data_IF_557425677673
#
_entry.id   IF_557425677673
#
_cell.length_a   1.000
_cell.length_b   1.000
_cell.length_c   1.000
_cell.angle_alpha   90.00
_cell.angle_beta   90.00
_cell.angle_gamma   90.00
#
_symmetry.space_group_name_H-M   'P 1'
#
loop_
_entity.id
_entity.type
_entity.pdbx_description
1 polymer ?
#
# COMPACT_ATOMS: atom_id res chain seq x y z
N UNK A 1 6.70 -23.97 5.19
CA UNK A 1 5.47 -23.39 4.85
C UNK A 1 6.06 -22.71 3.31
N UNK A 2 5.30 -22.14 2.32
CA UNK A 2 5.54 -21.12 1.66
C UNK A 2 5.13 -19.85 2.59
N UNK A 3 6.44 -19.16 2.34
CA UNK A 3 6.05 -17.33 2.82
C UNK A 3 4.93 -16.63 1.66
N UNK A 4 3.22 -17.03 1.27
CA UNK A 4 2.72 -16.39 0.53
C UNK A 4 2.57 -14.97 0.98
N UNK A 5 3.61 -14.23 0.26
CA UNK A 5 3.57 -12.85 0.06
C UNK A 5 1.79 -12.58 -0.65
N UNK A 6 1.46 -12.99 -1.49
CA UNK A 6 0.26 -12.28 -2.05
C UNK A 6 -0.47 -12.10 -1.09
N UNK A 7 -1.41 -10.64 -1.56
CA UNK A 7 -2.03 -9.69 -0.12
C UNK A 7 -1.20 -9.15 0.78
N UNK A 8 -0.35 -8.91 1.08
CA UNK A 8 0.62 -8.21 1.71
C UNK A 8 1.25 -6.91 1.23
N UNK A 9 1.63 -6.02 1.56
CA UNK A 9 1.94 -4.71 1.23
C UNK A 9 3.51 -4.81 1.33
N UNK A 10 3.97 -4.13 -0.39
CA UNK A 10 5.40 -3.76 -0.05
C UNK A 10 5.76 -2.42 1.03
N UNK A 11 6.58 -1.92 1.71
CA UNK A 11 6.32 -0.85 2.28
C UNK A 11 7.89 -0.63 1.71
N UNK A 12 7.94 0.73 1.57
CA UNK A 12 9.84 1.06 0.91
C UNK A 12 9.99 2.50 1.99
N UNK A 13 11.32 3.06 2.52
CA UNK A 13 11.41 3.73 3.55
C UNK A 13 10.61 4.20 4.23
N UNK A 14 9.72 3.39 4.90
CA UNK A 14 8.20 3.56 5.47
C UNK A 14 6.91 4.13 5.25
N UNK A 15 7.29 3.46 3.51
CA UNK A 15 5.75 4.60 3.08
C UNK A 15 5.54 2.86 2.39
N UNK A 16 4.02 3.15 2.38
CA UNK A 16 3.35 1.86 1.21
C UNK A 16 3.22 2.14 0.22
N UNK A 17 4.33 1.20 -0.61
CA UNK A 17 4.48 1.51 -1.99
C UNK A 17 3.24 0.48 -2.72
N UNK A 18 2.56 -0.43 -2.24
CA UNK A 18 1.67 -0.72 -3.30
C UNK A 18 1.20 -2.41 -2.67
N UNK A 19 0.42 -3.21 -3.09
CA UNK A 19 0.12 -4.62 -2.60
C UNK A 19 0.89 -5.48 -3.81
N UNK A 20 1.09 -6.62 -3.00
CA UNK A 20 1.59 -7.81 -4.08
C UNK A 20 0.60 -8.61 -4.64
N UNK A 21 0.43 -8.25 -5.37
CA UNK A 21 -0.52 -9.47 -6.16
C UNK A 21 -0.06 -10.76 -6.62
N UNK A 22 1.00 -11.07 -6.98
CA UNK A 22 1.55 -12.10 -7.96
C UNK A 22 3.08 -12.30 -6.74
N UNK A 23 3.30 -13.30 -6.81
CA UNK A 23 4.91 -13.68 -6.12
C UNK A 23 5.32 -14.74 -7.60
N UNK A 24 6.88 -14.40 -7.78
CA UNK A 24 7.31 -15.43 -8.74
C UNK A 24 8.79 -15.93 -8.15
N UNK A 25 9.71 -16.51 -8.55
CA UNK A 25 10.44 -17.16 -8.13
C UNK A 25 11.55 -15.74 -7.78
N UNK A 26 11.63 -14.87 -8.72
CA UNK A 26 12.82 -13.95 -8.39
C UNK A 26 11.85 -12.57 -8.24
N UNK A 27 10.63 -12.41 -8.56
CA UNK A 27 9.62 -11.29 -8.87
C UNK A 27 8.71 -10.83 -7.94
N UNK A 28 8.35 -9.80 -7.46
CA UNK A 28 6.81 -9.05 -7.08
C UNK A 28 6.33 -8.65 -7.81
N UNK A 29 4.97 -9.10 -8.75
CA UNK A 29 4.50 -7.64 -8.91
C UNK A 29 3.24 -7.19 -7.99
N UNK A 30 3.60 -5.77 -7.99
CA UNK A 30 3.25 -4.96 -6.63
C UNK A 30 2.15 -4.41 -7.56
N UNK A 31 1.10 -4.01 -7.19
CA UNK A 31 0.34 -2.72 -7.24
C UNK A 31 -0.21 -1.90 -7.17
N UNK A 32 0.08 -0.48 -7.44
CA UNK A 32 0.38 0.82 -6.52
C UNK A 32 -0.54 0.98 -5.77
N UNK A 33 -0.03 1.42 -4.25
CA UNK A 33 -0.92 1.81 -3.57
C UNK A 33 -1.34 3.41 -3.31
N UNK A 34 -2.36 3.45 -3.03
CA UNK A 34 -2.62 5.22 -2.31
C UNK A 34 -2.99 4.82 -1.07
N UNK A 35 -2.22 5.74 -0.01
CA UNK A 35 -2.73 5.70 0.96
C UNK A 35 -3.13 6.70 1.44
N UNK A 36 -4.06 7.25 2.48
CA UNK A 36 -4.76 7.76 3.46
C UNK A 36 -4.36 7.57 4.71
N UNK A 37 -4.04 8.60 5.36
CA UNK A 37 -3.35 8.44 6.82
C UNK A 37 -4.29 9.38 7.51
N UNK A 38 -4.85 8.67 8.67
CA UNK A 38 -5.52 9.86 9.55
C UNK A 38 -4.57 10.17 11.18
N UNK A 39 -4.02 11.18 10.93
CA UNK A 39 -3.49 11.74 12.25
C UNK A 39 -4.11 11.56 13.49
N UNK A 40 -3.65 11.18 14.47
CA UNK A 40 -4.03 10.99 15.73
C UNK A 40 -3.70 11.90 16.75
N UNK A 41 -3.95 13.52 16.98
CA UNK A 41 -3.49 14.10 18.22
C UNK A 41 -3.97 14.11 19.36
N UNK A 42 -3.15 14.99 20.30
CA UNK A 42 -3.43 14.97 21.70
C UNK A 42 -3.10 16.75 22.18
N UNK A 43 -4.18 17.16 21.80
CA UNK A 43 -3.90 18.55 21.99
C UNK A 43 -3.22 19.17 20.85
N UNK A 44 -2.00 19.70 20.68
CA UNK A 44 -1.13 20.22 19.48
C UNK A 44 -0.54 19.14 19.03
N UNK A 45 -0.11 18.02 19.49
CA UNK A 45 0.77 17.16 19.76
C UNK A 45 0.14 16.07 18.43
N UNK A 46 1.22 15.51 17.22
CA UNK A 46 0.57 14.47 16.52
C UNK A 46 1.28 13.31 17.66
N UNK A 47 0.45 12.45 17.96
CA UNK A 47 1.25 11.04 18.65
C UNK A 47 1.14 9.87 18.02
N UNK A 48 0.21 9.85 17.08
CA UNK A 48 0.08 8.27 15.82
C UNK A 48 -0.58 9.15 14.62
N UNK A 49 -0.41 8.10 13.62
CA UNK A 49 -0.69 8.11 12.58
C UNK A 49 -1.11 7.00 12.00
N UNK A 50 -2.68 6.83 11.71
CA UNK A 50 -3.40 5.07 11.07
C UNK A 50 -3.74 5.09 9.86
N UNK A 51 -3.54 4.39 8.62
CA UNK A 51 -3.79 4.12 7.82
C UNK A 51 -5.27 3.84 7.83
N UNK A 52 -5.78 4.49 7.22
CA UNK A 52 -7.49 4.89 7.06
C UNK A 52 -7.84 3.97 6.19
N UNK A 53 -7.87 4.55 4.99
CA UNK A 53 -7.94 3.74 3.31
C UNK A 53 -6.63 3.79 2.77
N UNK A 54 -6.53 2.40 1.82
CA UNK A 54 -5.72 1.91 1.01
C UNK A 54 -6.64 1.74 -0.40
N UNK A 55 -6.33 2.32 -1.52
CA UNK A 55 -6.57 2.87 -2.97
C UNK A 55 -5.76 1.96 -3.66
N UNK A 56 -5.86 1.37 -4.92
CA UNK A 56 -5.09 0.37 -5.46
C UNK A 56 -5.44 0.94 -6.94
N UNK A 57 -4.24 1.45 -7.61
CA UNK A 57 -4.45 1.91 -8.87
C UNK A 57 -4.58 0.80 -9.79
N UNK A 58 -5.11 0.69 -11.27
CA UNK A 58 -4.89 0.02 -12.68
C UNK A 58 -3.53 -0.44 -12.52
N UNK A 59 -2.12 0.40 -12.03
CA UNK A 59 -0.99 0.01 -12.43
C UNK A 59 -0.40 -0.57 -11.29
N UNK A 60 1.02 -1.96 -11.58
CA UNK A 60 1.27 -2.48 -11.52
C UNK A 60 2.44 -2.34 -11.73
N UNK A 61 4.04 -2.99 -11.26
CA UNK A 61 5.34 -3.23 -11.44
C UNK A 61 5.68 -4.40 -10.83
N UNK A 62 6.71 -4.84 -11.74
CA UNK A 62 7.59 -6.17 -11.09
C UNK A 62 8.73 -5.05 -10.63
N UNK A 63 8.89 -6.38 -9.42
CA UNK A 63 10.26 -5.83 -8.18
C UNK A 63 11.02 -6.94 -8.31
N UNK A 64 12.59 -6.89 -8.02
CA UNK A 64 12.87 -8.19 -7.96
C UNK A 64 13.17 -8.03 -6.40
N UNK A 65 12.53 -9.80 -6.07
CA UNK A 65 12.96 -9.96 -4.49
C UNK A 65 14.17 -9.78 -3.90
N UNK A 66 15.25 -9.50 -4.64
CA UNK A 66 16.59 -9.12 -4.09
C UNK A 66 16.70 -7.82 -2.98
N UNK A 67 15.51 -7.07 -3.09
CA UNK A 67 15.24 -5.55 -2.23
C UNK A 67 14.82 -5.50 -1.28
N UNK A 68 13.90 -7.11 -1.09
CA UNK A 68 13.56 -7.52 0.59
C UNK A 68 15.01 -7.55 1.52
N UNK A 69 16.31 -7.87 0.91
CA UNK A 69 17.50 -7.72 1.74
C UNK A 69 17.63 -6.64 2.21
N UNK A 70 17.23 -5.60 1.52
CA UNK A 70 17.91 -4.32 1.96
C UNK A 70 16.23 -3.77 3.16
N UNK A 71 17.51 -3.12 4.10
CA UNK A 71 16.59 -2.83 5.21
C UNK A 71 15.80 -1.69 4.78
N UNK A 72 15.68 -1.06 3.92
CA UNK A 72 14.79 0.29 3.41
C UNK A 72 13.22 -0.67 2.84
N UNK A 73 13.50 -1.71 2.77
CA UNK A 73 12.37 -2.68 2.02
C UNK A 73 11.95 -3.42 3.17
N UNK A 74 10.46 -3.86 3.01
CA UNK A 74 9.40 -4.33 4.28
C UNK A 74 8.25 -4.88 3.33
N UNK A 75 8.16 -6.54 4.09
CA UNK A 75 6.39 -6.81 3.55
C UNK A 75 6.09 -6.65 4.83
N UNK A 76 4.77 -5.71 4.76
CA UNK A 76 3.74 -5.57 6.19
C UNK A 76 2.72 -6.64 5.83
N UNK A 77 1.76 -6.82 6.75
CA UNK A 77 0.54 -6.97 6.71
C UNK A 77 -0.45 -6.11 7.15
N UNK A 78 -1.39 -5.35 6.49
CA UNK A 78 -2.06 -4.58 6.70
C UNK A 78 -3.92 -5.05 7.10
N UNK A 79 -4.55 -4.72 8.16
CA UNK A 79 -6.10 -5.55 8.01
C UNK A 79 -7.15 -4.54 7.53
N UNK A 80 -6.77 -3.57 6.65
CA UNK A 80 -7.42 -2.86 5.86
C UNK A 80 -7.44 -3.69 4.60
N UNK A 81 -9.09 -3.70 4.04
CA UNK A 81 -9.51 -4.12 2.80
C UNK A 81 -9.35 -3.18 2.01
N UNK A 82 -8.76 -3.50 0.68
CA UNK A 82 -8.05 -1.62 -0.26
C UNK A 82 -9.35 -1.82 -1.45
N UNK A 83 -9.71 -0.57 -1.65
CA UNK A 83 -10.39 0.00 -2.51
C UNK A 83 -9.64 -0.17 -4.06
N UNK A 84 -10.31 -0.79 -5.19
CA UNK A 84 -9.85 -0.36 -6.47
C UNK A 84 -10.25 0.62 -6.93
N UNK A 85 -9.18 1.56 -7.60
CA UNK A 85 -9.66 2.85 -7.91
C UNK A 85 -9.36 2.62 -9.55
N UNK A 86 -10.92 2.30 -10.19
CA UNK A 86 -11.05 2.26 -11.47
C UNK A 86 -11.30 3.78 -12.68
N UNK A 87 -10.76 3.58 -13.84
CA UNK A 87 -11.06 5.17 -13.97
C UNK A 87 -12.81 4.99 -14.63
N UNK A 88 -13.82 4.48 -14.52
CA UNK A 88 -14.86 4.11 -14.31
C UNK A 88 -16.08 4.58 -12.98
N UNK A 89 -15.61 3.98 -12.25
CA UNK A 89 -15.64 4.63 -10.32
C UNK A 89 -15.54 5.79 -9.91
N UNK A 90 -14.04 6.51 -10.15
CA UNK A 90 -12.94 7.09 -10.11
C UNK A 90 -13.64 8.35 -9.60
N UNK A 91 -14.79 8.86 -9.82
CA UNK A 91 -14.68 10.65 -9.66
C UNK A 91 -15.25 11.10 -8.33
N UNK A 92 -16.13 10.05 -7.73
CA UNK A 92 -16.19 10.30 -6.15
C UNK A 92 -15.42 9.55 -5.23
N UNK A 93 -14.62 8.48 -5.77
CA UNK A 93 -13.33 7.85 -5.09
C UNK A 93 -12.85 9.06 -4.97
N UNK A 94 -11.53 9.52 -6.19
CA UNK A 94 -10.62 10.67 -6.36
C UNK A 94 -11.27 11.61 -5.46
N UNK A 95 -12.73 11.97 -5.40
CA UNK A 95 -12.42 13.31 -4.54
C UNK A 95 -12.77 13.11 -2.91
N UNK A 96 -13.43 11.96 -2.58
CA UNK A 96 -13.30 11.98 -1.47
C UNK A 96 -11.12 11.48 -0.74
N UNK A 97 -10.57 10.93 -2.03
CA UNK A 97 -9.21 10.81 -1.58
C UNK A 97 -8.43 12.18 -1.60
N UNK A 98 -8.92 12.80 -2.68
CA UNK A 98 -8.14 14.42 -2.72
C UNK A 98 -8.76 15.08 -1.51
N UNK A 99 -9.75 14.35 -0.99
CA UNK A 99 -10.22 15.75 0.09
C UNK A 99 -11.05 17.20 -1.00
N UNK A 100 -11.28 16.75 -1.83
CA UNK A 100 -12.08 17.65 -2.59
C UNK A 100 -13.81 17.60 -2.55
#
# INVERSE_FOLDING_TARGET
MENNLVGKYLEISGEIAGRIEQENEKDLLVRRAIVTKRNIYRGNKLIDNIVNDIGLCEQAVYVDKKVLDNYWFKVVDLPTIPETINSVDSTNLIRKWLNM
#
